data_IF_432534743914
#
_entry.id   IF_432534743914
#
_cell.length_a   1.000
_cell.length_b   1.000
_cell.length_c   1.000
_cell.angle_alpha   90.00
_cell.angle_beta   90.00
_cell.angle_gamma   90.00
#
_symmetry.space_group_name_H-M   'P 1'
#
loop_
_entity.id
_entity.type
_entity.pdbx_description
1 polymer ?
#
# COMPACT_ATOMS: atom_id res chain seq x y z
N UNK A 1 -29.58 15.16 35.53
CA UNK A 1 -28.67 15.35 33.83
C UNK A 1 -27.62 14.74 33.57
N UNK A 2 -27.13 13.32 33.01
CA UNK A 2 -25.70 13.38 33.14
C UNK A 2 -25.41 14.06 31.67
N UNK A 3 -24.27 14.10 31.37
CA UNK A 3 -23.55 14.75 30.53
C UNK A 3 -23.00 13.17 30.09
N UNK A 4 -23.24 13.19 29.04
CA UNK A 4 -22.35 11.73 28.13
C UNK A 4 -21.16 12.54 26.93
N UNK A 5 -20.14 12.76 27.77
CA UNK A 5 -18.60 13.26 27.29
C UNK A 5 -18.71 11.39 26.72
N UNK A 6 -18.75 11.44 25.22
CA UNK A 6 -18.44 10.64 24.57
C UNK A 6 -17.03 11.22 23.73
N UNK A 7 -15.96 10.67 24.68
CA UNK A 7 -14.76 10.90 23.74
C UNK A 7 -14.60 9.89 23.30
N UNK A 8 -14.35 11.24 21.42
CA UNK A 8 -13.92 10.28 20.02
C UNK A 8 -12.88 9.84 20.81
N UNK A 9 -12.98 8.29 20.47
CA UNK A 9 -11.93 7.14 20.76
C UNK A 9 -11.27 7.54 19.10
N UNK A 10 -9.76 8.13 19.31
CA UNK A 10 -8.76 8.74 18.49
C UNK A 10 -8.54 7.45 17.60
N UNK A 11 -9.10 7.57 16.62
CA UNK A 11 -8.41 6.78 15.41
C UNK A 11 -6.75 6.70 15.35
N UNK A 12 -6.34 5.68 16.00
CA UNK A 12 -5.16 5.07 15.91
C UNK A 12 -4.61 5.56 14.57
N UNK A 13 -4.43 6.42 13.53
CA UNK A 13 -4.44 6.00 12.14
C UNK A 13 -3.23 5.54 11.29
N UNK A 14 -2.98 4.57 11.94
CA UNK A 14 -1.72 3.08 11.24
C UNK A 14 -2.59 2.85 9.81
N UNK A 15 -1.61 2.65 9.01
CA UNK A 15 -1.80 2.54 7.59
C UNK A 15 -2.81 1.08 7.30
N UNK A 16 -3.65 0.76 7.27
CA UNK A 16 -4.59 -0.54 6.59
C UNK A 16 -4.22 -1.26 5.69
N UNK A 17 -3.62 -2.35 6.91
CA UNK A 17 -2.34 -3.54 5.96
C UNK A 17 -3.57 -4.91 6.05
N UNK A 18 -3.74 -5.38 5.33
CA UNK A 18 -4.52 -6.65 4.81
C UNK A 18 -4.03 -7.43 3.20
N UNK A 19 -2.88 -8.52 3.01
CA UNK A 19 -3.31 -9.81 4.24
C UNK A 19 -2.31 -10.13 5.03
N UNK A 20 -2.11 -11.24 5.39
CA UNK A 20 -0.98 -11.88 6.21
C UNK A 20 -0.03 -12.12 5.17
N UNK A 21 0.01 -12.14 3.79
CA UNK A 21 0.37 -12.68 2.51
C UNK A 21 0.61 -11.51 1.76
N UNK A 22 1.97 -11.07 0.70
CA UNK A 22 1.21 -10.57 -0.60
C UNK A 22 0.61 -10.96 -1.29
N UNK A 23 -0.52 -10.37 -2.19
CA UNK A 23 -1.44 -11.09 -3.11
C UNK A 23 -0.81 -10.58 -4.13
N UNK A 24 -0.93 -11.17 -5.61
CA UNK A 24 -0.93 -11.05 -6.58
C UNK A 24 0.81 -11.27 -6.81
N UNK A 25 0.92 -11.34 -8.52
CA UNK A 25 2.48 -12.13 -8.59
C UNK A 25 3.28 -10.66 -8.72
N UNK A 26 4.42 -10.87 -8.17
CA UNK A 26 5.66 -9.44 -8.05
C UNK A 26 5.39 -9.25 -9.42
N UNK A 27 6.66 -7.53 -9.62
CA UNK A 27 6.94 -7.53 -10.71
C UNK A 27 7.25 -8.47 -11.70
N UNK A 28 7.31 -8.60 -12.70
CA UNK A 28 8.00 -9.52 -13.90
C UNK A 28 9.56 -8.49 -13.94
N UNK A 29 10.58 -9.20 -14.10
CA UNK A 29 11.59 -9.19 -14.34
C UNK A 29 11.84 -7.61 -15.64
N UNK A 30 12.65 -6.49 -14.96
CA UNK A 30 12.42 -5.15 -15.96
C UNK A 30 12.93 -5.37 -17.32
N UNK A 31 14.00 -6.30 -17.83
CA UNK A 31 14.02 -7.22 -18.80
C UNK A 31 13.03 -7.47 -19.76
N UNK A 32 11.67 -7.99 -19.49
CA UNK A 32 10.62 -8.58 -19.95
C UNK A 32 9.51 -7.27 -20.22
N UNK A 33 9.92 -6.78 -19.35
CA UNK A 33 8.86 -4.86 -19.29
C UNK A 33 9.17 -3.76 -19.82
N UNK A 34 10.34 -3.29 -19.45
CA UNK A 34 10.60 -1.77 -19.45
C UNK A 34 11.66 -2.18 -20.57
N UNK A 35 12.07 -0.51 -20.87
CA UNK A 35 12.93 -0.30 -22.51
C UNK A 35 14.32 -1.32 -21.72
N UNK A 36 14.98 -1.60 -22.53
CA UNK A 36 16.31 -2.53 -22.57
C UNK A 36 17.14 -1.40 -21.92
N UNK A 37 17.87 -2.03 -21.04
CA UNK A 37 19.11 -1.19 -19.84
C UNK A 37 17.95 -0.28 -19.06
N UNK A 38 16.63 -0.47 -18.13
CA UNK A 38 15.78 0.27 -17.51
C UNK A 38 15.95 -0.83 -16.13
N UNK A 39 15.97 -0.53 -15.21
CA UNK A 39 15.87 -1.20 -13.79
C UNK A 39 14.55 -1.03 -13.80
N UNK A 40 14.17 -1.37 -12.35
CA UNK A 40 12.71 -0.98 -11.45
C UNK A 40 13.31 -0.14 -10.41
N UNK A 41 12.73 0.84 -10.49
CA UNK A 41 13.47 1.48 -9.28
C UNK A 41 13.23 1.44 -8.08
N UNK A 42 14.06 1.44 -6.67
CA UNK A 42 13.71 0.49 -5.40
C UNK A 42 12.21 1.22 -4.89
N UNK A 43 11.98 2.58 -5.02
CA UNK A 43 10.53 2.92 -4.40
C UNK A 43 9.53 2.67 -5.70
N UNK A 44 9.01 2.08 -6.57
CA UNK A 44 8.80 1.59 -7.62
C UNK A 44 8.16 0.05 -6.85
N UNK A 45 9.42 -0.69 -6.51
CA UNK A 45 9.31 -1.96 -6.23
C UNK A 45 8.87 -2.28 -4.74
N UNK A 46 9.51 -1.47 -3.64
CA UNK A 46 8.58 -0.67 -2.49
C UNK A 46 7.04 -0.92 -2.15
N UNK A 47 6.88 0.47 -3.27
CA UNK A 47 5.11 1.04 -3.34
C UNK A 47 4.18 -0.44 -3.89
N UNK A 48 4.92 -1.21 -4.94
CA UNK A 48 4.19 -2.09 -5.58
C UNK A 48 3.74 -3.57 -4.26
N UNK A 49 4.79 -3.12 -3.66
CA UNK A 49 5.14 -4.39 -2.12
C UNK A 49 3.91 -4.19 -1.22
N UNK A 50 3.93 -3.25 -0.57
CA UNK A 50 2.97 -2.48 -0.15
C UNK A 50 1.58 -2.63 -0.35
N UNK A 51 1.14 -2.12 -1.88
CA UNK A 51 0.27 -2.18 -2.45
C UNK A 51 -0.54 -4.00 -2.47
N UNK A 52 0.59 -4.80 -2.56
CA UNK A 52 0.08 -6.35 -2.52
C UNK A 52 -0.51 -7.07 -1.32
N UNK A 53 -0.34 -6.04 -0.18
CA UNK A 53 -0.43 -6.15 1.57
C UNK A 53 -1.30 -5.03 1.99
N UNK A 54 -2.11 -4.51 0.54
CA UNK A 54 -3.33 -3.81 1.21
C UNK A 54 -4.30 -3.73 0.79
N UNK A 55 -5.56 -3.48 1.70
CA UNK A 55 -6.69 -4.23 0.86
C UNK A 55 -7.28 -4.01 0.08
N UNK A 56 -6.54 -2.92 -0.93
CA UNK A 56 -6.92 -2.74 -2.27
C UNK A 56 -6.76 -3.43 -2.82
N UNK A 57 -5.21 -4.90 -2.52
CA UNK A 57 -5.51 -5.68 -3.65
C UNK A 57 -5.95 -6.73 -3.81
N UNK A 58 -7.38 -6.75 -2.79
CA UNK A 58 -8.46 -7.93 -2.67
C UNK A 58 -9.28 -7.53 -3.53
N UNK A 59 -9.19 -5.95 -4.63
CA UNK A 59 -10.09 -5.66 -5.27
C UNK A 59 -9.44 -6.28 -6.84
N UNK A 60 -8.68 -6.76 -6.63
CA UNK A 60 -8.05 -7.52 -7.67
C UNK A 60 -7.96 -8.46 -8.00
N UNK A 61 -9.27 -9.08 -8.69
CA UNK A 61 -9.95 -10.30 -8.69
C UNK A 61 -8.94 -11.55 -9.39
N UNK A 62 -8.46 -10.82 -10.87
CA UNK A 62 -8.04 -12.13 -11.99
C UNK A 62 -6.98 -11.60 -12.72
N UNK A 63 -6.09 -12.19 -13.24
CA UNK A 63 -4.67 -11.86 -13.63
C UNK A 63 -4.86 -10.83 -14.61
N UNK A 64 -5.55 -10.87 -15.60
CA UNK A 64 -5.67 -9.83 -16.66
C UNK A 64 -5.28 -8.27 -15.42
N UNK A 65 -6.21 -8.31 -14.66
CA UNK A 65 -6.47 -6.56 -13.42
C UNK A 65 -5.18 -6.54 -13.07
N UNK A 66 -4.23 -7.81 -12.64
CA UNK A 66 -3.15 -7.85 -11.86
C UNK A 66 -1.82 -7.25 -13.28
N UNK A 67 -2.22 -7.57 -14.48
CA UNK A 67 -1.17 -7.60 -15.54
C UNK A 67 -0.91 -5.94 -15.95
N UNK A 68 -2.78 -5.46 -15.72
CA UNK A 68 -2.80 -4.15 -16.27
C UNK A 68 -2.16 -3.01 -14.79
N UNK A 69 -2.32 -3.65 -13.56
CA UNK A 69 -1.69 -2.96 -12.46
C UNK A 69 -0.63 -2.61 -12.42
N UNK A 70 0.55 -4.07 -13.28
CA UNK A 70 2.16 -3.80 -13.26
C UNK A 70 2.26 -2.96 -13.92
N UNK A 71 1.46 -3.14 -15.45
CA UNK A 71 1.85 -1.86 -16.27
C UNK A 71 1.38 -0.56 -16.25
N UNK A 72 0.63 -0.09 -15.03
CA UNK A 72 0.52 0.99 -14.51
C UNK A 72 1.66 1.18 -13.76
N UNK A 73 2.68 0.29 -13.03
CA UNK A 73 3.49 0.81 -12.19
C UNK A 73 4.96 0.77 -13.33
N UNK A 74 4.85 0.07 -14.46
CA UNK A 74 5.99 1.23 -16.11
C UNK A 74 5.53 2.13 -15.76
N UNK A 75 4.54 2.82 -16.05
CA UNK A 75 4.19 4.04 -16.31
C UNK A 75 5.32 4.84 -14.84
N UNK A 76 4.65 3.94 -13.88
CA UNK A 76 5.03 5.23 -12.58
C UNK A 76 6.61 4.79 -12.56
N UNK A 77 7.02 4.46 -12.85
CA UNK A 77 8.87 3.75 -13.11
C UNK A 77 9.29 5.17 -14.01
N UNK A 78 8.85 5.26 -14.77
CA UNK A 78 9.43 5.66 -16.51
C UNK A 78 8.95 7.16 -15.66
N UNK A 79 7.78 7.59 -15.24
CA UNK A 79 7.60 9.58 -14.93
C UNK A 79 8.17 9.46 -14.25
N UNK A 80 9.02 8.66 -13.20
CA UNK A 80 9.80 9.30 -11.90
C UNK A 80 11.46 8.88 -12.02
N UNK A 81 11.61 8.45 -13.28
CA UNK A 81 13.12 7.86 -13.89
C UNK A 81 13.57 9.35 -14.68
N UNK A 82 12.21 9.78 -15.65
CA UNK A 82 12.29 10.93 -16.93
C UNK A 82 11.62 12.24 -15.51
N UNK A 83 11.52 12.15 -14.65
CA UNK A 83 10.82 13.06 -13.94
C UNK A 83 9.70 14.14 -14.59
N UNK A 84 9.00 13.55 -15.73
CA UNK A 84 8.02 14.18 -16.36
C UNK A 84 6.60 13.39 -15.63
N UNK A 85 5.98 13.71 -14.68
CA UNK A 85 4.92 13.75 -13.50
C UNK A 85 3.79 13.95 -14.71
N UNK A 86 3.58 14.49 -16.19
CA UNK A 86 2.47 14.55 -16.89
C UNK A 86 2.25 13.26 -17.44
N UNK A 87 3.09 12.32 -17.36
CA UNK A 87 3.14 11.29 -18.32
C UNK A 87 2.25 10.13 -17.97
N UNK A 88 1.64 10.02 -17.03
CA UNK A 88 0.84 9.12 -17.09
C UNK A 88 -0.42 8.88 -17.51
N UNK A 89 -0.55 7.70 -18.60
CA UNK A 89 -1.77 7.79 -19.62
C UNK A 89 -3.19 8.24 -18.91
N UNK A 90 -4.24 8.52 -19.39
CA UNK A 90 -5.47 8.61 -18.88
C UNK A 90 -6.47 7.20 -18.22
N UNK A 91 -5.73 6.05 -19.27
CA UNK A 91 -6.10 4.88 -18.69
C UNK A 91 -5.62 4.60 -17.44
N UNK A 92 -4.53 4.53 -17.32
CA UNK A 92 -3.01 4.45 -16.06
C UNK A 92 -4.03 5.25 -14.76
N UNK A 93 -4.54 6.28 -14.92
CA UNK A 93 -4.95 7.34 -14.14
C UNK A 93 -6.33 6.80 -13.89
N UNK A 94 -7.72 6.61 -14.64
CA UNK A 94 -8.67 5.81 -14.35
C UNK A 94 -8.59 4.36 -13.27
N UNK A 95 -7.46 4.01 -14.03
CA UNK A 95 -6.76 2.40 -13.21
C UNK A 95 -6.66 2.59 -11.40
N UNK A 96 -5.64 3.85 -11.76
CA UNK A 96 -5.07 3.65 -9.97
C UNK A 96 -6.26 4.58 -9.57
N UNK A 97 -7.68 5.09 -10.01
CA UNK A 97 -8.27 5.68 -9.30
C UNK A 97 -9.57 4.46 -9.10
N UNK A 98 -9.68 3.51 -9.70
CA UNK A 98 -10.07 2.38 -9.30
C UNK A 98 -9.93 1.90 -7.58
N UNK A 99 -8.51 1.35 -7.91
CA UNK A 99 -8.04 1.30 -6.65
C UNK A 99 -8.16 2.07 -5.84
N UNK A 100 -8.35 3.71 -5.36
CA UNK A 100 -8.31 4.29 -4.65
C UNK A 100 -7.14 4.95 -4.16
N UNK A 101 -6.21 5.48 -5.16
CA UNK A 101 -4.92 6.23 -5.22
C UNK A 101 -4.89 7.71 -4.58
N UNK A 102 -6.67 8.35 -5.02
CA UNK A 102 -6.60 9.68 -4.59
C UNK A 102 -7.47 9.70 -3.72
N UNK A 103 -7.70 10.57 -2.65
CA UNK A 103 -9.03 11.06 -1.43
C UNK A 103 -9.79 10.93 -1.91
N UNK A 104 -10.47 11.15 -3.17
CA UNK A 104 -11.77 11.00 -3.84
C UNK A 104 -12.03 9.79 -4.20
N UNK A 105 -11.32 8.55 -4.15
CA UNK A 105 -11.52 7.49 -4.31
C UNK A 105 -11.54 6.79 -3.53
N UNK A 106 -10.26 6.94 -2.47
CA UNK A 106 -10.81 6.18 -1.44
C UNK A 106 -12.18 6.58 -0.28
N UNK A 107 -12.56 7.94 -0.65
CA UNK A 107 -14.05 7.83 0.19
C UNK A 107 -15.11 7.33 -0.44
N UNK A 108 -14.94 7.00 -2.02
CA UNK A 108 -15.71 6.42 -2.87
C UNK A 108 -16.07 5.22 -2.79
N UNK A 109 -14.92 3.88 -2.46
CA UNK A 109 -13.95 2.85 -1.65
C UNK A 109 -14.80 2.88 -0.42
N UNK A 110 -15.40 3.73 0.13
CA UNK A 110 -15.73 3.49 2.01
C UNK A 110 -15.31 2.77 2.29
N UNK A 111 -13.97 2.73 2.19
CA UNK A 111 -12.61 2.31 3.26
C UNK A 111 -12.59 2.78 4.62
N UNK A 112 -13.31 4.57 4.72
CA UNK A 112 -13.02 4.94 5.80
C UNK A 112 -14.22 4.78 6.88
N UNK A 113 -14.97 3.68 6.20
CA UNK A 113 -15.70 3.10 7.63
C UNK A 113 -15.18 1.68 7.88
N UNK A 114 -14.92 1.14 9.18
CA UNK A 114 -14.57 0.51 9.76
C UNK A 114 -15.27 -0.65 8.80
N UNK A 115 -14.78 -1.80 8.34
CA UNK A 115 -15.22 -3.25 7.65
C UNK A 115 -15.98 -3.41 8.79
N UNK A 116 -17.40 -3.95 8.21
CA UNK A 116 -18.00 -4.97 9.11
C UNK A 116 -17.52 -6.12 9.51
N UNK A 117 -17.40 -6.93 10.66
CA UNK A 117 -16.60 -7.96 10.72
C UNK A 117 -17.63 -9.50 10.07
N UNK A 118 -17.89 -9.52 8.61
CA UNK A 118 -18.37 -10.78 8.13
C UNK A 118 -17.48 -11.69 7.95
N UNK A 119 -16.23 -11.66 9.08
CA UNK A 119 -15.65 -13.02 9.35
C UNK A 119 -16.11 -13.34 11.07
N UNK A 120 -16.85 -12.34 11.09
CA UNK A 120 -17.40 -12.74 12.73
C UNK A 120 -18.74 -14.20 13.05
N UNK A 121 -18.26 -15.50 11.95
CA UNK A 121 -19.24 -16.48 12.04
C UNK A 121 -18.15 -17.47 12.83
N UNK A 122 -17.94 -17.20 13.96
CA UNK A 122 -18.02 -18.94 14.78
C UNK A 122 -16.61 -18.57 15.28
N UNK A 123 -16.12 -19.12 16.69
CA UNK A 123 -15.28 -19.37 17.77
C UNK A 123 -14.63 -18.27 18.35
N UNK A 124 -14.73 -17.64 19.76
CA UNK A 124 -14.86 -19.06 20.58
C UNK A 124 -13.79 -18.83 21.75
N UNK A 125 -13.89 -18.07 22.73
CA UNK A 125 -12.48 -17.65 23.52
C UNK A 125 -11.73 -18.37 23.67
N UNK A 126 -10.46 -17.27 24.11
CA UNK A 126 -9.14 -17.82 24.11
C UNK A 126 -8.00 -17.17 23.84
N UNK A 127 -8.20 -16.79 25.01
CA UNK A 127 -6.40 -15.66 25.18
C UNK A 127 -5.39 -16.33 24.68
N UNK A 128 -4.43 -15.15 24.39
CA UNK A 128 -3.22 -15.17 24.33
C UNK A 128 -2.83 -14.09 22.88
N UNK A 129 -1.45 -13.23 23.50
CA UNK A 129 -0.80 -12.77 22.83
C UNK A 129 -0.40 -10.96 22.73
N UNK A 130 0.72 -10.71 23.66
CA UNK A 130 1.21 -8.81 23.96
C UNK A 130 1.37 -8.52 22.30
N UNK A 131 0.94 -7.34 22.03
CA UNK A 131 1.12 -6.95 20.82
C UNK A 131 3.33 -6.21 21.11
N UNK A 132 4.08 -6.76 20.05
CA UNK A 132 4.93 -6.81 19.65
C UNK A 132 5.28 -4.72 19.59
N UNK A 133 5.60 -3.88 20.56
CA UNK A 133 5.25 -2.52 19.81
C UNK A 133 6.84 -2.33 19.76
N UNK A 134 7.31 -1.49 18.17
CA UNK A 134 8.78 -0.51 18.12
C UNK A 134 9.46 -0.89 16.95
N UNK A 135 9.02 -1.28 15.69
CA UNK A 135 9.32 -1.30 14.46
C UNK A 135 9.47 0.08 13.63
N UNK A 136 8.66 1.02 14.08
CA UNK A 136 8.87 2.47 13.25
C UNK A 136 9.80 3.27 13.93
N UNK A 137 10.26 2.65 15.76
CA UNK A 137 11.43 3.21 16.32
C UNK A 137 12.59 3.11 16.03
N UNK A 138 12.82 1.40 15.67
CA UNK A 138 13.72 1.02 15.19
C UNK A 138 14.31 1.05 13.79
N UNK A 139 13.22 1.77 12.79
CA UNK A 139 13.45 2.04 11.78
C UNK A 139 14.09 3.67 11.61
N UNK A 140 13.65 4.63 12.19
CA UNK A 140 14.21 5.80 12.99
C UNK A 140 15.51 5.78 13.31
N UNK A 141 15.94 4.64 14.14
CA UNK A 141 17.05 4.75 14.40
C UNK A 141 18.23 4.31 14.03
N UNK A 142 18.06 3.33 12.79
CA UNK A 142 18.80 2.44 12.10
C UNK A 142 18.98 3.80 10.99
N UNK A 143 18.16 4.29 10.36
CA UNK A 143 18.37 5.73 9.33
C UNK A 143 18.98 7.04 9.57
N UNK A 144 19.90 6.99 11.00
CA UNK A 144 19.73 8.03 11.80
C UNK A 144 21.62 8.12 11.84
N UNK A 145 21.43 6.67 11.81
CA UNK A 145 22.85 5.81 12.54
C UNK A 145 23.81 6.22 10.68
N UNK A 146 22.66 5.72 9.29
CA UNK A 146 23.27 5.72 7.93
C UNK A 146 23.64 6.86 7.51
N UNK A 147 22.82 7.89 8.28
CA UNK A 147 23.56 9.51 7.90
C UNK A 147 24.28 9.62 8.31
N UNK A 148 25.26 9.52 9.17
CA UNK A 148 26.89 9.99 9.39
C UNK A 148 28.17 9.50 9.35
N UNK A 149 27.94 8.52 8.14
CA UNK A 149 29.10 7.88 7.65
C UNK A 149 29.39 8.28 6.11
N UNK A 150 28.52 9.46 5.52
CA UNK A 150 28.80 9.81 4.40
C UNK A 150 29.54 11.19 4.22
N UNK A 151 30.02 11.31 5.21
CA UNK A 151 31.30 12.95 5.34
C UNK A 151 32.29 12.40 6.19
N UNK A 152 33.49 11.71 5.73
CA UNK A 152 34.81 11.79 6.24
C UNK A 152 35.73 11.72 5.07
#
# INVERSE_FOLDING_TARGET
MAGNNRRAAGSSGGVLKAPDRPLGPELPDASQILPKNHEWLPIVQHWYDEFRVSPQAQLVRTSPMWMSLQLAFVQINEMLLTGRFATMSPEVRQLMGQFGWTPASLRAMKLDKPLADDYAAGVGDGEHGKPRGNDMEEFKRRSRIAGRQRVA
#
